data_IF_132258262012
#
_entry.id   IF_132258262012
#
_cell.length_a   1.000
_cell.length_b   1.000
_cell.length_c   1.000
_cell.angle_alpha   90.00
_cell.angle_beta   90.00
_cell.angle_gamma   90.00
#
_symmetry.space_group_name_H-M   'P 1'
#
loop_
_entity.id
_entity.type
_entity.pdbx_description
1 polymer ?
#
# COMPACT_ATOMS: atom_id res chain seq x y z
N UNK A 1 -62.90 -19.30 33.34
CA UNK A 1 -61.80 -18.13 33.84
C UNK A 1 -60.77 -17.98 33.38
N UNK A 2 -60.21 -17.25 32.74
CA UNK A 2 -59.05 -16.90 31.30
C UNK A 2 -58.22 -17.21 32.43
N UNK A 3 -56.59 -17.76 31.69
CA UNK A 3 -55.44 -17.44 31.73
C UNK A 3 -54.79 -17.90 30.90
N UNK A 4 -53.86 -16.90 30.07
CA UNK A 4 -53.15 -16.93 28.61
C UNK A 4 -51.80 -17.32 29.30
N UNK A 5 -51.23 -17.88 28.30
CA UNK A 5 -49.85 -18.65 27.77
C UNK A 5 -48.80 -17.51 28.71
N UNK A 6 -47.21 -18.48 28.60
CA UNK A 6 -46.38 -17.72 29.24
C UNK A 6 -45.64 -18.72 28.20
N UNK A 7 -45.04 -18.94 27.16
CA UNK A 7 -44.46 -19.40 26.06
C UNK A 7 -42.55 -18.81 26.74
N UNK A 8 -42.11 -19.86 27.32
CA UNK A 8 -40.56 -19.76 28.34
C UNK A 8 -39.72 -19.31 26.63
N UNK A 9 -39.38 -18.51 26.05
CA UNK A 9 -38.41 -18.50 25.22
C UNK A 9 -36.94 -18.46 26.15
N UNK A 10 -36.05 -19.26 25.86
CA UNK A 10 -34.47 -19.90 26.32
C UNK A 10 -33.87 -18.70 24.99
N UNK A 11 -33.72 -17.53 25.38
CA UNK A 11 -33.00 -16.84 24.72
C UNK A 11 -31.32 -17.30 24.60
N UNK A 12 -30.82 -18.18 23.97
CA UNK A 12 -29.81 -18.81 23.70
C UNK A 12 -28.30 -17.33 23.39
N UNK A 13 -27.91 -16.65 24.53
CA UNK A 13 -26.95 -15.88 24.11
C UNK A 13 -25.90 -16.08 23.67
N UNK A 14 -25.79 -16.14 22.02
CA UNK A 14 -24.84 -16.04 21.38
C UNK A 14 -23.69 -15.15 21.77
N UNK A 15 -22.55 -15.46 22.43
CA UNK A 15 -21.27 -14.64 22.92
C UNK A 15 -20.67 -14.68 21.00
N UNK A 16 -21.07 -13.20 20.37
CA UNK A 16 -20.14 -12.75 19.49
C UNK A 16 -18.98 -12.64 20.06
N UNK A 17 -17.82 -13.13 20.59
CA UNK A 17 -16.64 -12.94 20.48
C UNK A 17 -16.41 -12.08 19.18
N UNK A 18 -16.54 -10.76 19.63
CA UNK A 18 -15.89 -9.64 19.12
C UNK A 18 -14.35 -9.54 18.73
N UNK A 19 -13.76 -10.03 17.42
CA UNK A 19 -12.41 -10.12 17.26
C UNK A 19 -11.83 -8.64 17.52
N UNK A 20 -11.96 -8.51 18.62
CA UNK A 20 -10.37 -7.18 19.45
C UNK A 20 -10.09 -7.21 18.14
N UNK A 21 -10.14 -6.60 17.15
CA UNK A 21 -8.98 -5.51 15.99
C UNK A 21 -7.97 -4.82 17.14
N UNK A 22 -7.29 -5.53 17.47
CA UNK A 22 -6.05 -4.42 18.29
C UNK A 22 -5.60 -2.99 16.53
N UNK A 23 -6.83 -2.17 17.29
CA UNK A 23 -6.29 -1.23 16.64
C UNK A 23 -4.82 -0.59 16.51
N UNK A 24 -4.85 -1.00 14.99
CA UNK A 24 -2.64 -0.72 15.16
C UNK A 24 -2.75 0.88 15.00
N UNK A 25 -1.88 1.50 15.92
CA UNK A 25 -1.37 2.37 16.21
C UNK A 25 -1.44 3.92 14.90
N UNK A 26 -0.92 2.92 14.00
CA UNK A 26 -0.74 3.07 12.66
C UNK A 26 -1.85 3.35 11.84
N UNK A 27 -2.34 4.54 11.02
CA UNK A 27 -3.18 4.79 9.90
C UNK A 27 -2.91 3.64 8.47
N UNK A 28 -3.64 2.79 8.49
CA UNK A 28 -3.32 2.45 6.96
C UNK A 28 -4.38 3.06 5.65
N UNK A 29 -3.99 3.24 4.37
CA UNK A 29 -4.49 3.57 3.34
C UNK A 29 -4.04 2.87 2.43
N UNK A 30 -4.96 3.12 1.09
CA UNK A 30 -4.72 2.43 -0.35
C UNK A 30 -5.58 3.85 -1.07
N UNK A 31 -4.30 3.42 -2.57
CA UNK A 31 -4.97 4.42 -3.85
C UNK A 31 -4.89 3.55 -4.70
N UNK A 32 -6.02 3.15 -5.36
CA UNK A 32 -6.00 2.34 -6.50
C UNK A 32 -6.31 3.36 -8.23
N UNK A 33 -5.17 3.46 -8.58
CA UNK A 33 -5.19 4.63 -9.39
C UNK A 33 -6.11 4.54 -10.85
N UNK A 34 -6.78 5.42 -10.98
CA UNK A 34 -8.05 4.54 -11.79
C UNK A 34 -9.47 3.95 -11.57
N UNK A 35 -9.15 4.23 -10.47
CA UNK A 35 -10.93 3.75 -9.72
C UNK A 35 -11.74 4.79 -9.16
N UNK A 36 -12.61 4.82 -9.31
CA UNK A 36 -13.46 6.66 -9.28
C UNK A 36 -13.60 6.76 -7.68
N UNK A 37 -12.63 8.01 -8.00
CA UNK A 37 -12.22 8.74 -6.47
C UNK A 37 -14.10 9.90 -6.44
N UNK A 38 -14.96 9.50 -5.99
CA UNK A 38 -16.47 10.11 -5.39
C UNK A 38 -15.61 11.40 -5.11
N UNK A 39 -15.34 12.30 -5.69
CA UNK A 39 -15.08 13.57 -5.40
C UNK A 39 -16.43 14.56 -5.66
N UNK A 40 -17.01 15.22 -4.79
CA UNK A 40 -18.46 16.33 -5.53
C UNK A 40 -17.54 17.59 -6.86
N UNK A 41 -18.21 16.70 -8.16
CA UNK A 41 -17.80 17.25 -9.22
C UNK A 41 -16.64 17.09 -9.98
N UNK A 42 -16.43 15.94 -9.92
CA UNK A 42 -15.63 15.26 -10.79
C UNK A 42 -16.05 14.23 -11.46
N UNK A 43 -15.75 14.27 -12.74
CA UNK A 43 -16.45 13.11 -13.82
C UNK A 43 -15.13 12.21 -14.30
N UNK A 44 -14.99 11.16 -13.83
CA UNK A 44 -13.66 10.89 -14.52
C UNK A 44 -14.83 10.13 -15.64
N UNK A 45 -14.26 10.24 -16.98
CA UNK A 45 -14.44 9.63 -18.03
C UNK A 45 -13.54 8.70 -18.67
N UNK A 46 -12.24 8.31 -17.50
CA UNK A 46 -11.66 7.01 -17.80
C UNK A 46 -12.27 6.11 -16.78
N UNK A 47 -13.16 4.94 -17.69
CA UNK A 47 -13.91 3.70 -17.69
C UNK A 47 -13.36 2.28 -16.73
N UNK A 48 -11.61 2.31 -18.08
CA UNK A 48 -11.16 1.36 -17.03
C UNK A 48 -9.79 1.52 -16.12
N UNK A 49 -10.22 1.12 -14.95
CA UNK A 49 -9.28 1.34 -13.87
C UNK A 49 -8.45 0.04 -14.27
N UNK A 50 -7.10 -0.60 -14.00
CA UNK A 50 -6.32 -1.28 -14.13
C UNK A 50 -6.25 -2.56 -14.06
N UNK A 51 -6.41 -3.30 -15.24
CA UNK A 51 -6.75 -4.75 -14.95
C UNK A 51 -5.53 -5.93 -14.50
N UNK A 52 -5.53 -5.86 -13.12
CA UNK A 52 -4.79 -6.49 -12.23
C UNK A 52 -4.55 -7.95 -12.25
N UNK A 53 -5.55 -8.23 -13.18
CA UNK A 53 -5.60 -9.60 -13.81
C UNK A 53 -4.00 -10.26 -14.38
N UNK A 54 -3.53 -9.07 -15.54
CA UNK A 54 -2.75 -8.53 -16.05
C UNK A 54 -1.03 -8.70 -15.79
N UNK A 55 -1.03 -8.74 -14.45
CA UNK A 55 0.17 -8.55 -13.64
C UNK A 55 0.61 -9.32 -13.04
N UNK A 56 1.72 -10.46 -13.20
CA UNK A 56 1.89 -11.77 -13.17
C UNK A 56 3.57 -11.38 -12.41
N UNK A 57 3.96 -10.52 -12.57
CA UNK A 57 5.72 -10.26 -12.14
C UNK A 57 6.02 -9.06 -11.39
N UNK A 58 6.87 -8.91 -10.81
CA UNK A 58 7.18 -7.55 -10.40
C UNK A 58 8.96 -7.40 -10.48
N UNK A 59 9.65 -5.79 -10.57
CA UNK A 59 10.99 -6.07 -10.56
C UNK A 59 10.69 -4.78 -9.76
N UNK A 60 12.07 -3.87 -8.99
CA UNK A 60 12.30 -3.25 -8.09
C UNK A 60 12.48 -2.11 -9.18
N UNK A 61 12.54 -1.00 -8.32
CA UNK A 61 12.28 0.22 -8.77
C UNK A 61 13.93 0.39 -8.97
N UNK A 62 14.91 0.83 -9.81
CA UNK A 62 16.60 1.26 -9.97
C UNK A 62 16.82 1.59 -8.35
N UNK A 63 16.53 2.53 -7.87
CA UNK A 63 16.75 3.54 -6.63
C UNK A 63 16.82 2.09 -5.56
N UNK A 64 16.10 0.97 -5.65
CA UNK A 64 15.90 -0.24 -4.84
C UNK A 64 16.99 -0.96 -5.09
N UNK A 65 17.40 -1.50 -6.06
CA UNK A 65 18.25 -2.23 -6.98
C UNK A 65 19.69 -1.64 -6.53
N UNK A 66 20.26 -0.70 -6.37
CA UNK A 66 21.13 0.47 -6.07
C UNK A 66 21.35 -0.01 -4.36
N UNK A 67 22.39 -0.27 -3.80
CA UNK A 67 22.84 -0.42 -2.69
C UNK A 67 23.48 0.67 -2.03
N UNK A 68 23.96 1.50 -3.02
CA UNK A 68 24.37 2.88 -2.37
C UNK A 68 23.35 3.98 -2.16
N UNK A 69 22.21 3.74 -2.64
CA UNK A 69 21.22 4.52 -2.55
C UNK A 69 20.43 4.39 -1.26
N UNK A 70 20.54 4.76 -0.70
CA UNK A 70 19.90 4.92 0.77
C UNK A 70 19.14 5.98 1.62
N UNK A 71 19.20 7.12 0.78
CA UNK A 71 18.76 8.25 1.02
C UNK A 71 16.98 7.88 1.23
N UNK A 72 16.64 7.85 0.70
CA UNK A 72 14.88 7.60 1.06
C UNK A 72 14.87 5.96 2.32
N UNK A 73 15.73 5.99 2.65
CA UNK A 73 15.50 4.96 3.96
C UNK A 73 16.23 4.81 5.01
N UNK A 74 15.93 6.57 5.76
CA UNK A 74 16.78 6.61 6.70
C UNK A 74 18.29 6.45 6.74
N UNK A 75 18.85 6.80 5.64
CA UNK A 75 20.28 6.36 5.64
C UNK A 75 20.86 4.67 6.07
N UNK A 76 19.76 4.14 6.08
CA UNK A 76 20.21 3.08 6.85
C UNK A 76 19.91 1.67 5.61
N UNK A 77 21.27 0.91 5.09
CA UNK A 77 20.70 -0.32 4.33
C UNK A 77 20.16 -1.46 4.78
N UNK A 78 20.75 -1.88 6.36
CA UNK A 78 19.92 -2.59 6.74
C UNK A 78 18.35 -2.44 7.05
N UNK A 79 18.32 -1.40 7.17
CA UNK A 79 16.51 -1.07 6.96
C UNK A 79 15.99 -1.11 5.50
N UNK A 80 16.84 -1.02 4.44
CA UNK A 80 16.12 -0.40 3.80
C UNK A 80 16.02 -2.11 3.16
N UNK A 81 16.84 -3.33 3.54
CA UNK A 81 16.79 -4.48 2.94
C UNK A 81 16.01 -5.42 3.69
N UNK A 82 15.44 -5.42 4.88
CA UNK A 82 14.15 -5.89 5.95
C UNK A 82 12.90 -5.32 5.34
N UNK A 83 12.73 -3.71 5.29
CA UNK A 83 11.52 -3.40 4.06
C UNK A 83 11.67 -4.04 3.08
N UNK A 84 12.23 -4.18 1.79
CA UNK A 84 12.48 -4.94 0.71
C UNK A 84 12.24 -6.53 0.91
N UNK A 85 12.75 -7.17 2.21
CA UNK A 85 12.54 -8.48 2.58
C UNK A 85 11.31 -8.60 2.70
N UNK A 86 10.13 -7.55 3.51
CA UNK A 86 9.04 -7.46 3.85
C UNK A 86 8.07 -7.82 3.04
N UNK A 87 8.30 -6.77 2.05
CA UNK A 87 7.67 -6.30 0.82
C UNK A 87 8.02 -7.58 0.06
N UNK A 88 8.55 -8.11 -0.36
CA UNK A 88 9.08 -9.47 -1.10
C UNK A 88 8.08 -10.59 -0.62
N UNK A 89 7.80 -10.81 1.28
CA UNK A 89 6.76 -11.76 1.32
C UNK A 89 5.60 -11.65 0.85
N UNK A 90 5.12 -10.59 1.10
CA UNK A 90 3.87 -9.62 0.61
C UNK A 90 3.31 -10.42 -0.69
N UNK A 91 4.39 -10.03 -1.86
CA UNK A 91 4.13 -10.22 -3.21
C UNK A 91 4.16 -11.80 -3.16
N UNK A 92 5.19 -12.29 -3.36
CA UNK A 92 5.40 -13.88 -3.06
C UNK A 92 3.84 -14.66 -2.31
N UNK A 93 3.23 -13.80 -1.23
CA UNK A 93 2.41 -14.98 -0.41
C UNK A 93 0.80 -14.35 -1.71
N UNK A 94 0.86 -13.58 -2.66
CA UNK A 94 0.00 -13.04 -3.40
C UNK A 94 0.54 -13.29 -4.90
N UNK A 95 1.49 -14.23 -5.01
CA UNK A 95 1.51 -15.11 -6.79
C UNK A 95 2.16 -14.63 -7.54
N UNK A 96 3.02 -13.47 -6.91
CA UNK A 96 3.68 -12.28 -7.93
C UNK A 96 5.07 -12.98 -8.28
N UNK A 97 5.36 -13.79 -9.13
CA UNK A 97 7.16 -14.01 -9.45
C UNK A 97 8.03 -12.53 -9.45
N UNK A 98 8.94 -12.47 -8.67
CA UNK A 98 10.06 -12.03 -8.43
C UNK A 98 10.68 -11.66 -10.51
N UNK A 99 11.07 -10.52 -10.71
CA UNK A 99 11.82 -10.84 -12.03
C UNK A 99 13.35 -9.51 -12.04
N UNK A 100 13.94 -9.68 -11.57
CA UNK A 100 15.11 -9.02 -11.60
C UNK A 100 15.48 -7.79 -12.28
N UNK A 101 14.75 -7.99 -13.71
CA UNK A 101 14.60 -7.11 -14.74
C UNK A 101 13.05 -7.39 -15.62
N UNK A 102 12.47 -6.45 -16.08
CA UNK A 102 11.30 -6.94 -17.03
C UNK A 102 9.66 -7.18 -16.28
N UNK A 103 9.73 -7.20 -15.62
CA UNK A 103 8.76 -7.53 -14.52
C UNK A 103 7.48 -6.42 -14.69
N UNK A 104 6.30 -7.11 -15.03
CA UNK A 104 5.12 -6.63 -15.61
C UNK A 104 4.59 -5.53 -14.49
N UNK A 105 5.32 -5.27 -13.32
CA UNK A 105 5.19 -4.20 -12.50
C UNK A 105 6.44 -3.85 -11.73
N UNK A 106 6.57 -2.72 -11.69
CA UNK A 106 7.99 -1.85 -11.07
C UNK A 106 7.54 -1.54 -9.59
N UNK A 107 7.78 -2.20 -8.69
CA UNK A 107 7.38 -2.27 -7.66
C UNK A 107 8.47 -1.08 -6.72
N UNK A 108 8.00 -0.04 -6.08
CA UNK A 108 8.77 0.93 -5.27
C UNK A 108 8.18 1.02 -3.58
N UNK A 109 8.98 1.47 -3.13
CA UNK A 109 8.85 1.81 -1.37
C UNK A 109 9.90 3.12 -0.88
N UNK A 110 9.01 3.61 -0.30
CA UNK A 110 9.77 4.54 0.61
C UNK A 110 9.19 5.16 1.90
N UNK A 111 10.22 5.70 2.80
CA UNK A 111 9.90 6.14 4.59
C UNK A 111 10.15 7.59 4.29
N UNK A 112 8.90 8.33 5.49
CA UNK A 112 9.13 9.63 5.91
C UNK A 112 8.74 9.77 7.23
N UNK A 113 9.87 10.29 7.81
CA UNK A 113 10.38 10.33 9.07
C UNK A 113 9.57 11.47 9.64
N UNK A 114 8.91 12.85 8.78
CA UNK A 114 8.61 13.52 8.94
C UNK A 114 6.71 13.94 8.33
N UNK A 115 5.93 14.27 8.32
CA UNK A 115 4.64 14.30 7.53
C UNK A 115 4.92 14.89 6.82
N UNK A 116 4.03 14.24 5.32
CA UNK A 116 3.93 15.29 4.19
C UNK A 116 2.80 14.80 3.40
N UNK A 117 2.76 15.59 2.58
CA UNK A 117 1.39 15.29 1.98
C UNK A 117 2.03 15.22 0.17
N UNK A 118 1.67 13.64 -0.40
CA UNK A 118 1.52 13.99 -1.78
C UNK A 118 0.39 14.19 -2.18
N UNK A 119 0.57 14.62 -3.66
CA UNK A 119 -0.15 14.96 -3.91
C UNK A 119 -0.64 13.84 -6.10
N UNK A 120 -1.09 13.78 -6.38
CA UNK A 120 -1.65 12.37 -7.21
C UNK A 120 -1.17 13.95 -8.40
N UNK A 121 -1.16 14.86 -8.38
CA UNK A 121 -0.95 15.36 -9.81
C UNK A 121 0.84 16.24 -9.12
N UNK A 122 1.23 15.45 -8.71
CA UNK A 122 2.59 15.82 -9.04
C UNK A 122 3.73 14.46 -9.73
N UNK A 123 3.94 15.68 -10.48
CA UNK A 123 5.21 15.17 -11.33
C UNK A 123 6.46 14.61 -9.58
N UNK A 124 6.30 13.46 -9.30
CA UNK A 124 7.17 13.50 -7.66
C UNK A 124 8.32 13.94 -7.76
N UNK A 125 8.96 14.08 -8.95
CA UNK A 125 10.07 15.11 -9.49
C UNK A 125 11.13 14.22 -9.74
N UNK A 126 12.23 14.57 -10.45
CA UNK A 126 13.36 14.18 -10.93
C UNK A 126 14.20 13.38 -9.64
N UNK A 127 14.44 11.94 -9.50
CA UNK A 127 15.30 11.34 -8.71
C UNK A 127 13.61 10.84 -7.91
N UNK A 128 12.06 11.06 -8.15
CA UNK A 128 11.41 10.46 -7.10
C UNK A 128 11.41 8.38 -8.01
N UNK A 129 11.50 8.53 -9.16
CA UNK A 129 11.68 7.29 -9.71
C UNK A 129 13.13 6.99 -10.98
N UNK A 130 13.44 6.17 -10.61
CA UNK A 130 14.54 5.99 -11.54
C UNK A 130 15.07 6.72 -12.54
N UNK A 131 15.59 6.64 -13.33
CA UNK A 131 15.81 7.52 -14.60
C UNK A 131 15.75 6.89 -15.72
N UNK A 132 15.25 5.81 -15.85
CA UNK A 132 15.68 4.70 -16.48
C UNK A 132 13.72 3.95 -16.44
N UNK A 133 12.98 4.70 -15.67
CA UNK A 133 11.75 4.03 -15.33
C UNK A 133 10.61 5.26 -16.49
N UNK A 134 10.03 5.00 -17.37
CA UNK A 134 8.77 5.92 -17.35
C UNK A 134 7.82 6.22 -16.11
N UNK A 135 7.65 7.60 -16.22
CA UNK A 135 6.45 8.00 -15.13
C UNK A 135 5.71 8.88 -16.13
N UNK A 136 4.71 8.42 -16.87
CA UNK A 136 3.20 9.29 -17.17
C UNK A 136 2.61 9.81 -16.32
N UNK A 137 2.71 11.29 -16.12
CA UNK A 137 2.29 12.00 -15.47
C UNK A 137 0.79 12.18 -15.85
N UNK A 138 -0.40 12.44 -15.22
CA UNK A 138 -1.50 12.16 -15.67
C UNK A 138 -2.73 13.60 -14.68
N UNK A 139 -2.42 14.94 -15.72
CA UNK A 139 -2.74 16.01 -15.44
C UNK A 139 -4.67 16.06 -14.78
N UNK A 140 -5.41 15.21 -15.25
CA UNK A 140 -6.91 15.18 -14.83
C UNK A 140 -7.26 14.41 -13.28
N UNK A 141 -6.20 14.01 -12.72
CA UNK A 141 -5.77 13.05 -11.64
C UNK A 141 -5.87 14.10 -10.52
N UNK A 142 -7.28 14.34 -9.79
CA UNK A 142 -7.07 14.67 -8.44
C UNK A 142 -6.98 13.94 -7.23
N UNK A 143 -6.28 14.16 -6.26
CA UNK A 143 -5.94 13.47 -5.04
C UNK A 143 -5.13 14.09 -4.09
N UNK A 144 -5.28 14.02 -2.87
CA UNK A 144 -3.88 14.01 -1.88
C UNK A 144 -4.10 12.74 -1.31
N UNK A 145 -2.89 12.60 -0.91
CA UNK A 145 -2.33 11.59 0.49
C UNK A 145 -1.48 12.36 1.35
N UNK A 146 -2.27 12.24 2.87
CA UNK A 146 -1.58 12.70 3.81
C UNK A 146 -1.14 11.95 4.65
N UNK A 147 0.23 11.66 4.72
CA UNK A 147 1.44 10.75 5.57
C UNK A 147 1.89 11.23 6.69
N UNK A 148 1.13 10.46 8.00
CA UNK A 148 1.45 11.44 9.50
C UNK A 148 3.40 10.96 9.17
N UNK A 149 4.03 11.44 10.78
CA UNK A 149 5.01 11.18 10.76
C UNK A 149 5.22 9.71 11.24
N UNK A 150 6.41 9.24 10.41
CA UNK A 150 7.39 7.85 10.49
C UNK A 150 6.03 7.21 9.70
N UNK A 151 6.17 7.05 7.92
CA UNK A 151 5.46 6.74 6.91
C UNK A 151 6.14 5.54 6.20
N UNK A 152 5.55 4.53 6.06
CA UNK A 152 5.96 3.25 4.88
C UNK A 152 5.01 3.73 3.73
N UNK A 153 5.04 4.22 2.02
CA UNK A 153 4.40 4.29 1.11
C UNK A 153 5.13 2.63 0.40
N UNK A 154 3.88 2.07 -0.21
CA UNK A 154 4.43 1.35 -1.29
C UNK A 154 3.37 1.40 -2.65
N UNK A 155 4.43 1.89 -3.46
CA UNK A 155 3.70 1.98 -5.29
C UNK A 155 4.40 1.40 -6.12
N UNK A 156 2.95 0.29 -7.01
CA UNK A 156 2.93 -0.27 -8.07
C UNK A 156 2.91 0.34 -9.09
N UNK A 157 3.75 0.30 -10.47
CA UNK A 157 3.89 0.80 -11.40
C UNK A 157 3.62 -0.31 -12.74
N UNK A 158 2.23 -0.23 -13.75
CA UNK A 158 2.26 -0.73 -14.81
C UNK A 158 3.87 -0.32 -15.42
N UNK A 159 4.53 -1.24 -16.18
CA UNK A 159 6.03 -1.00 -16.60
C UNK A 159 5.61 -0.86 -17.80
N UNK A 160 4.40 -1.21 -19.19
CA UNK A 160 4.11 -0.57 -20.22
C UNK A 160 4.00 0.47 -20.34
N UNK A 161 3.04 0.78 -19.57
CA UNK A 161 1.91 2.57 -19.29
C UNK A 161 2.82 3.31 -18.77
N UNK A 162 4.08 3.05 -17.77
CA UNK A 162 4.64 3.96 -17.15
C UNK A 162 3.31 4.79 -15.76
N UNK A 163 2.51 3.77 -15.31
CA UNK A 163 1.64 4.41 -14.72
C UNK A 163 1.53 3.44 -13.31
N UNK A 164 1.29 4.48 -12.09
CA UNK A 164 1.16 3.86 -11.37
C UNK A 164 0.00 3.44 -10.95
N UNK A 165 -0.39 1.79 -10.70
CA UNK A 165 -1.59 1.60 -10.97
C UNK A 165 -2.04 1.64 -8.85
N UNK A 166 -1.24 1.29 -8.34
CA UNK A 166 -1.34 0.95 -6.63
C UNK A 166 -0.45 1.46 -5.92
N UNK A 167 -1.49 2.31 -5.10
CA UNK A 167 -0.60 2.82 -4.21
C UNK A 167 -0.95 2.33 -2.78
N UNK A 168 -0.13 2.13 -1.93
CA UNK A 168 -0.65 1.89 -0.05
C UNK A 168 0.53 2.06 0.75
N UNK A 169 -0.30 2.49 1.98
CA UNK A 169 0.76 3.17 2.96
C UNK A 169 0.63 2.86 4.19
N UNK A 170 1.10 3.23 5.59
CA UNK A 170 0.97 2.87 6.97
C UNK A 170 1.63 4.54 7.50
N UNK A 171 1.28 4.86 8.12
CA UNK A 171 1.80 5.97 8.87
C UNK A 171 1.44 5.96 10.37
N UNK A 172 2.38 6.75 10.89
CA UNK A 172 2.40 6.57 12.72
C UNK A 172 3.68 5.47 13.15
N UNK A 173 4.32 5.16 12.34
CA UNK A 173 4.91 4.33 12.47
C UNK A 173 6.52 4.73 13.39
N UNK A 174 6.11 4.95 15.03
CA UNK A 174 7.07 6.12 15.86
C UNK A 174 7.28 5.11 16.79
N UNK A 175 8.30 5.04 17.62
CA UNK A 175 8.20 4.88 19.17
C UNK A 175 8.76 6.32 19.90
N UNK A 176 7.85 7.32 20.20
CA UNK A 176 7.64 8.46 20.43
C UNK A 176 8.15 9.32 19.54
N UNK A 177 8.94 10.14 19.16
CA UNK A 177 9.12 10.93 17.99
C UNK A 177 10.40 10.63 17.26
N UNK A 178 10.36 9.52 17.34
CA UNK A 178 11.44 8.43 16.27
C UNK A 178 11.09 7.46 15.19
N UNK A 179 11.66 7.60 14.11
CA UNK A 179 10.68 6.33 13.50
C UNK A 179 11.32 4.79 14.12
N UNK A 180 10.40 3.74 14.28
CA UNK A 180 9.90 2.64 14.76
C UNK A 180 11.02 1.38 13.85
N UNK A 181 12.10 1.44 13.74
CA UNK A 181 12.61 0.15 12.99
C UNK A 181 12.39 -1.18 13.74
N UNK A 182 11.99 -1.40 14.84
CA UNK A 182 11.53 -2.73 15.01
C UNK A 182 10.72 -3.62 14.10
N UNK A 183 11.60 -4.95 13.59
CA UNK A 183 11.78 -5.98 13.01
C UNK A 183 9.85 -6.52 12.50
N UNK A 184 9.45 -6.62 13.93
CA UNK A 184 8.02 -6.96 14.19
C UNK A 184 7.01 -5.87 13.63
N UNK A 185 7.41 -4.70 14.12
CA UNK A 185 6.60 -3.58 13.41
C UNK A 185 6.62 -3.01 12.20
N UNK A 186 7.80 -3.01 11.24
CA UNK A 186 7.84 -2.92 9.93
C UNK A 186 7.31 -4.13 9.61
N UNK A 187 7.01 -5.36 9.71
CA UNK A 187 6.35 -6.55 9.01
C UNK A 187 4.92 -6.30 8.98
N UNK A 188 4.85 -5.90 10.33
CA UNK A 188 3.06 -5.65 10.86
C UNK A 188 2.28 -4.57 10.09
N UNK A 189 3.44 -3.50 9.62
CA UNK A 189 2.80 -2.07 8.62
C UNK A 189 3.01 -2.76 7.64
N UNK A 190 4.18 -3.27 6.84
CA UNK A 190 3.70 -3.50 5.38
C UNK A 190 2.84 -4.81 5.16
N UNK A 191 2.52 -5.53 6.22
CA UNK A 191 1.68 -6.79 5.84
C UNK A 191 0.01 -5.83 6.37
N UNK A 192 -0.03 -4.93 7.17
CA UNK A 192 -1.16 -4.09 6.82
C UNK A 192 -1.23 -3.02 5.33
N UNK A 193 -0.48 -2.38 4.91
CA UNK A 193 -0.14 -2.06 3.64
C UNK A 193 -1.12 -2.75 2.33
N UNK A 194 -0.39 -4.35 2.74
CA UNK A 194 -0.80 -5.39 1.68
C UNK A 194 -2.21 -5.95 2.13
N UNK A 195 -2.63 -5.89 3.61
CA UNK A 195 -4.27 -6.05 3.61
C UNK A 195 -5.29 -5.45 2.82
N UNK A 196 -4.54 -4.13 2.33
CA UNK A 196 -5.62 -3.13 1.29
C UNK A 196 -5.17 -3.58 -0.52
N UNK A 197 -4.09 -4.36 -0.39
CA UNK A 197 -4.31 -5.12 -1.94
C UNK A 197 -4.90 -6.64 -1.91
N UNK A 198 -5.69 -6.62 -2.85
CA UNK A 198 -7.01 -7.94 -2.57
C UNK A 198 -6.27 -8.89 -3.90
N UNK A 199 -5.73 -7.95 -4.82
CA UNK A 199 -4.79 -8.63 -6.13
C UNK A 199 -3.88 -9.52 -5.86
N UNK A 200 -3.87 -10.53 -6.78
CA UNK A 200 -3.20 -11.63 -6.98
C UNK A 200 -2.47 -11.90 -8.32
N UNK A 201 -1.07 -12.23 -8.65
CA UNK A 201 -0.28 -12.37 -9.86
C UNK A 201 -0.92 -14.24 -9.61
N UNK A 202 -1.46 -15.10 -9.41
CA UNK A 202 -1.42 -16.62 -9.21
C UNK A 202 -3.03 -16.65 -10.17
N UNK A 203 -3.65 -15.57 -9.63
CA UNK A 203 -5.36 -15.99 -10.31
C UNK A 203 -5.36 -15.64 -11.94
N UNK A 204 -6.16 -16.21 -12.70
CA UNK A 204 -6.92 -16.18 -13.91
C UNK A 204 -7.68 -15.13 -14.30
#
# INVERSE_FOLDING_TARGET
MNFKHLILALGTTLLMAGCNETKQAVTVGADERGGATNIPGYVNNATDGPDFSKYKSYSWASQLQDEQQNTYFLNDLIFKTMLRDAVSNEMASRGYNYMPTGGDLILNFRVFEEPVTLKTMDNMGTGYWGTTESYAYDVNRFGEVQLDKGSIIVQMIDRQKGQEVWQGYASGLTDGNVFNKKKDKVYSAVGAIFQKYEYRGDKL
#
